data_IF_088124303016
#
_entry.id   IF_088124303016
#
_cell.length_a   1.000
_cell.length_b   1.000
_cell.length_c   1.000
_cell.angle_alpha   90.00
_cell.angle_beta   90.00
_cell.angle_gamma   90.00
#
_symmetry.space_group_name_H-M   'P 1'
#
loop_
_entity.id
_entity.type
_entity.pdbx_description
1 polymer ?
#
# COMPACT_ATOMS: atom_id res chain seq x y z
N UNK A 1 -14.82 8.94 20.45
CA UNK A 1 -13.80 8.79 21.74
C UNK A 1 -12.65 8.06 21.48
N UNK A 2 -11.51 8.28 20.18
CA UNK A 2 -10.63 7.10 20.49
C UNK A 2 -9.54 7.36 21.68
N UNK A 3 -9.82 6.27 21.90
CA UNK A 3 -8.92 5.62 23.16
C UNK A 3 -7.30 6.37 22.21
N UNK A 4 -7.02 7.26 23.05
CA UNK A 4 -5.61 7.38 23.13
C UNK A 4 -4.87 6.19 23.73
N UNK A 5 -4.06 5.40 22.72
CA UNK A 5 -3.36 4.12 23.25
C UNK A 5 -1.94 5.27 23.38
N UNK A 6 -1.23 4.94 24.66
CA UNK A 6 -0.37 5.89 24.60
C UNK A 6 0.74 4.89 24.22
N UNK A 7 1.48 4.67 23.18
CA UNK A 7 2.59 3.80 22.53
C UNK A 7 3.91 4.90 22.86
N UNK A 8 4.99 4.48 23.34
CA UNK A 8 6.56 4.59 23.77
C UNK A 8 7.01 5.24 22.71
N UNK A 9 7.31 6.65 23.09
CA UNK A 9 8.77 6.62 22.18
C UNK A 9 9.49 5.38 21.89
N UNK A 10 10.20 5.57 20.97
CA UNK A 10 11.68 4.61 20.61
C UNK A 10 11.91 4.77 21.59
N UNK A 11 12.14 3.28 22.23
CA UNK A 11 13.07 2.77 23.53
C UNK A 11 13.91 1.25 22.89
N UNK A 12 14.76 0.83 23.24
CA UNK A 12 15.55 -0.46 22.37
C UNK A 12 14.91 -1.58 22.67
N UNK A 13 13.74 -1.73 22.68
CA UNK A 13 13.00 -2.84 22.96
C UNK A 13 11.50 -2.79 21.87
N UNK A 14 11.72 -2.33 21.34
CA UNK A 14 10.60 -2.30 20.20
C UNK A 14 10.14 -3.56 19.53
N UNK A 15 8.93 -4.50 19.04
CA UNK A 15 9.01 -5.46 18.65
C UNK A 15 8.34 -5.16 17.26
N UNK A 16 9.48 -5.68 16.76
CA UNK A 16 9.56 -5.08 14.64
C UNK A 16 8.88 -6.30 14.20
N UNK A 17 8.35 -7.17 15.33
CA UNK A 17 7.83 -8.46 14.51
C UNK A 17 7.50 -8.11 13.23
N UNK A 18 6.99 -9.59 12.44
CA UNK A 18 5.86 -9.15 11.45
C UNK A 18 4.87 -8.93 12.28
N UNK A 19 4.54 -10.24 13.23
CA UNK A 19 3.17 -10.30 13.99
C UNK A 19 2.51 -8.72 14.61
N UNK A 20 3.85 -7.82 15.04
CA UNK A 20 3.97 -6.83 15.04
C UNK A 20 2.95 -6.10 14.06
N UNK A 21 3.72 -5.88 12.92
CA UNK A 21 3.50 -5.02 11.71
C UNK A 21 1.79 -5.47 11.45
N UNK A 22 1.56 -6.77 11.43
CA UNK A 22 0.06 -7.11 11.24
C UNK A 22 -0.83 -6.72 12.68
N UNK A 23 -0.59 -6.68 12.93
CA UNK A 23 -1.68 -5.86 14.21
C UNK A 23 -1.92 -4.32 14.19
N UNK A 24 -0.52 -3.81 13.84
CA UNK A 24 -0.78 -2.46 13.59
C UNK A 24 -1.04 -1.95 12.30
N UNK A 25 -1.24 -3.03 11.40
CA UNK A 25 -1.80 -2.94 9.84
C UNK A 25 -3.24 -3.24 10.11
N UNK A 26 -3.61 -4.18 11.00
CA UNK A 26 -5.22 -4.59 11.74
C UNK A 26 -6.14 -3.04 12.13
N UNK A 27 -5.11 -2.65 12.92
CA UNK A 27 -5.84 -1.30 13.65
C UNK A 27 -6.03 -0.53 12.62
N UNK A 28 -5.56 -0.16 11.83
CA UNK A 28 -5.98 1.01 10.21
C UNK A 28 -7.18 0.40 10.49
N UNK A 29 -8.54 1.85 9.81
CA UNK A 29 -9.24 1.86 8.85
C UNK A 29 -9.62 0.97 7.95
N UNK A 30 -10.29 -0.45 7.53
CA UNK A 30 -10.60 -1.38 6.45
C UNK A 30 -11.66 -0.53 5.36
N UNK A 31 -11.43 -1.06 4.52
CA UNK A 31 -11.74 -0.37 3.24
C UNK A 31 -13.56 -0.19 3.09
N UNK A 32 -13.97 -1.79 3.70
CA UNK A 32 -15.59 -1.82 3.91
C UNK A 32 -15.87 -0.93 4.67
N UNK A 33 -15.23 -0.05 5.96
CA UNK A 33 -15.81 0.55 6.95
C UNK A 33 -15.30 2.01 6.04
N UNK A 34 -14.45 2.14 5.67
CA UNK A 34 -14.61 3.32 4.76
C UNK A 34 -15.33 3.97 3.83
N UNK A 35 -15.80 2.49 3.51
CA UNK A 35 -16.67 2.50 1.75
C UNK A 35 -18.08 2.94 2.64
N UNK A 36 -18.45 2.12 4.01
CA UNK A 36 -19.97 2.49 4.86
C UNK A 36 -19.86 3.65 5.29
N UNK A 37 -18.76 4.23 5.72
CA UNK A 37 -18.99 6.23 6.09
C UNK A 37 -18.80 6.70 4.81
N UNK A 38 -18.33 6.77 3.91
CA UNK A 38 -18.48 7.25 2.47
C UNK A 38 -20.18 7.25 2.35
N UNK A 39 -20.66 6.05 2.48
CA UNK A 39 -22.27 5.77 1.94
C UNK A 39 -23.17 6.57 3.08
N UNK A 40 -23.23 6.58 4.10
CA UNK A 40 -23.24 6.81 5.16
C UNK A 40 -23.34 8.38 5.46
N UNK A 41 -21.80 8.80 5.10
CA UNK A 41 -21.68 10.70 5.43
C UNK A 41 -21.40 11.15 3.97
N UNK A 42 -22.25 11.84 3.39
CA UNK A 42 -22.67 12.38 2.03
C UNK A 42 -21.11 13.53 2.09
N UNK A 43 -20.45 13.44 2.38
CA UNK A 43 -19.22 14.43 2.88
C UNK A 43 -18.03 14.27 2.59
N UNK A 44 -17.93 12.68 1.93
CA UNK A 44 -16.33 12.46 1.57
C UNK A 44 -16.32 12.66 0.37
N UNK A 45 -15.57 13.80 -0.09
CA UNK A 45 -14.95 13.75 -1.85
C UNK A 45 -14.33 13.00 -2.21
N UNK A 46 -14.82 11.63 -3.32
CA UNK A 46 -13.78 10.74 -4.04
C UNK A 46 -12.61 11.84 -4.53
N UNK A 47 -13.10 12.73 -5.26
CA UNK A 47 -11.77 13.30 -5.47
C UNK A 47 -10.57 13.75 -4.69
N UNK A 48 -10.27 13.89 -3.51
CA UNK A 48 -9.59 14.38 -2.18
C UNK A 48 -8.48 12.92 -2.19
N UNK A 49 -9.09 11.54 -2.47
CA UNK A 49 -8.05 10.62 -1.89
C UNK A 49 -7.15 10.53 -2.87
N UNK A 50 -7.03 10.89 -4.01
CA UNK A 50 -5.48 11.24 -4.87
C UNK A 50 -4.78 12.29 -4.35
N UNK A 51 -5.27 13.05 -3.63
CA UNK A 51 -4.39 14.22 -3.09
C UNK A 51 -3.74 13.93 -2.07
N UNK A 52 -4.61 13.29 -1.12
CA UNK A 52 -4.48 12.68 0.14
C UNK A 52 -3.17 11.32 -0.27
N UNK A 53 -3.36 10.91 -1.02
CA UNK A 53 -2.33 9.24 -1.17
C UNK A 53 -0.58 10.35 -1.60
N UNK A 54 -0.74 11.26 -2.87
CA UNK A 54 0.11 12.18 -3.34
C UNK A 54 0.87 13.00 -1.79
N UNK A 55 0.11 13.17 -0.93
CA UNK A 55 0.47 13.91 0.08
C UNK A 55 1.18 12.69 1.20
N UNK A 56 0.96 11.34 1.49
CA UNK A 56 1.53 10.26 1.94
C UNK A 56 2.91 10.31 1.24
N UNK A 57 3.12 9.98 0.27
CA UNK A 57 3.69 9.73 -0.32
C UNK A 57 4.83 10.93 -0.26
N UNK A 58 5.02 12.07 -0.87
CA UNK A 58 5.73 13.44 0.15
C UNK A 58 6.17 12.88 1.10
N UNK A 59 5.10 12.39 2.09
CA UNK A 59 5.68 12.33 3.77
C UNK A 59 7.12 11.59 3.83
N UNK A 60 7.07 10.28 2.77
CA UNK A 60 7.62 8.95 2.46
C UNK A 60 8.72 9.44 2.50
N UNK A 61 9.03 10.74 1.60
CA UNK A 61 10.24 11.15 0.58
C UNK A 61 10.13 10.21 -0.45
N UNK A 62 8.55 10.10 -0.89
CA UNK A 62 8.62 9.54 -2.14
C UNK A 62 8.01 10.81 -3.14
N UNK A 63 8.77 11.84 -4.21
CA UNK A 63 7.95 11.74 -5.10
C UNK A 63 7.04 11.11 -6.38
N UNK A 64 6.34 11.52 -6.30
CA UNK A 64 5.37 10.67 -7.47
C UNK A 64 5.79 10.33 -8.82
N UNK A 65 7.07 11.57 -9.26
CA UNK A 65 7.64 11.18 -10.23
C UNK A 65 8.57 10.20 -10.33
N UNK A 66 8.87 9.49 -9.18
CA UNK A 66 9.64 8.22 -8.64
C UNK A 66 9.12 7.31 -9.22
N UNK A 67 7.75 7.06 -8.91
CA UNK A 67 7.00 6.03 -9.47
C UNK A 67 6.95 5.83 -11.08
N UNK A 68 7.20 6.59 -11.80
CA UNK A 68 7.38 6.51 -13.05
C UNK A 68 8.57 5.50 -13.61
N UNK A 69 9.57 5.58 -12.73
CA UNK A 69 10.89 4.50 -12.99
C UNK A 69 10.48 3.34 -12.54
N UNK A 70 8.93 2.95 -11.96
CA UNK A 70 8.70 1.45 -11.98
C UNK A 70 8.05 1.19 -13.25
N UNK A 71 7.81 1.64 -14.30
CA UNK A 71 6.95 1.14 -15.93
C UNK A 71 5.54 0.36 -15.54
N UNK A 72 5.06 1.48 -14.57
CA UNK A 72 3.48 0.66 -13.80
C UNK A 72 2.77 0.23 -14.89
N UNK A 73 2.32 -1.17 -15.28
CA UNK A 73 0.82 -1.45 -15.55
C UNK A 73 -0.15 -1.69 -14.66
N UNK A 74 -0.94 -1.43 -14.57
CA UNK A 74 -2.15 -0.18 -13.45
C UNK A 74 -3.62 -1.61 -14.65
N UNK A 75 -4.14 -2.54 -13.79
CA UNK A 75 -4.80 -2.84 -14.29
C UNK A 75 -6.50 -2.63 -13.64
N UNK A 76 -7.54 -2.45 -13.97
CA UNK A 76 -8.68 -1.68 -13.40
C UNK A 76 -9.53 -2.97 -14.54
N UNK A 77 -10.89 -3.11 -13.41
CA UNK A 77 -12.27 -4.11 -14.09
C UNK A 77 -12.88 -4.02 -12.90
N UNK A 78 -14.19 -4.97 -13.47
CA UNK A 78 -15.03 -5.73 -12.56
C UNK A 78 -14.87 -6.85 -11.87
N UNK A 79 -14.29 -7.70 -12.92
CA UNK A 79 -13.89 -8.90 -13.15
C UNK A 79 -12.38 -9.32 -13.54
N UNK A 80 -11.61 -10.45 -13.32
CA UNK A 80 -10.53 -10.57 -13.73
C UNK A 80 -9.02 -10.10 -13.30
N UNK A 81 -9.31 -8.64 -13.05
CA UNK A 81 -8.12 -8.27 -12.56
C UNK A 81 -7.05 -8.75 -12.05
N UNK A 82 -7.17 -9.30 -10.96
CA UNK A 82 -6.11 -10.31 -10.19
C UNK A 82 -5.57 -11.63 -11.31
N UNK A 83 -6.43 -12.53 -12.59
CA UNK A 83 -6.06 -12.93 -12.86
C UNK A 83 -5.18 -12.51 -14.11
N UNK A 84 -5.53 -11.31 -14.76
CA UNK A 84 -4.95 -9.72 -15.46
C UNK A 84 -3.63 -10.05 -15.24
N UNK A 85 -3.48 -9.24 -13.76
CA UNK A 85 -2.11 -9.29 -13.18
C UNK A 85 -1.14 -10.59 -13.49
N UNK A 86 -1.61 -11.47 -12.77
CA UNK A 86 -0.81 -12.58 -12.94
C UNK A 86 -0.27 -12.84 -13.96
N UNK A 87 -1.46 -12.97 -14.78
CA UNK A 87 -0.68 -13.34 -16.65
C UNK A 87 0.51 -12.03 -16.92
N UNK A 88 -0.03 -11.25 -16.81
CA UNK A 88 0.68 -10.01 -17.06
C UNK A 88 2.71 -10.14 -16.16
N UNK A 89 2.37 -10.14 -15.55
CA UNK A 89 3.53 -10.38 -14.71
C UNK A 89 3.93 -11.51 -14.90
N UNK A 90 3.78 -12.51 -15.17
CA UNK A 90 4.34 -13.97 -15.53
C UNK A 90 5.01 -14.05 -17.45
N UNK A 91 4.46 -13.10 -17.98
CA UNK A 91 4.94 -13.12 -19.24
C UNK A 91 6.38 -12.09 -18.88
N UNK A 92 6.23 -11.07 -18.15
CA UNK A 92 7.12 -10.09 -17.82
C UNK A 92 8.12 -10.76 -17.50
N UNK A 93 8.43 -11.28 -16.46
CA UNK A 93 9.16 -12.28 -15.66
C UNK A 93 10.02 -12.93 -16.56
N UNK A 94 9.04 -13.95 -17.37
CA UNK A 94 9.83 -14.49 -18.05
C UNK A 94 10.36 -14.12 -19.21
N UNK A 95 10.07 -13.25 -19.23
CA UNK A 95 11.48 -11.97 -20.58
C UNK A 95 12.27 -11.50 -20.04
N UNK A 96 13.01 -11.76 -18.30
CA UNK A 96 14.20 -11.25 -17.83
C UNK A 96 13.90 -10.05 -17.03
N UNK A 97 12.55 -9.87 -16.96
CA UNK A 97 12.37 -8.35 -16.12
C UNK A 97 12.55 -8.21 -14.56
N UNK A 98 13.07 -7.92 -13.64
CA UNK A 98 12.82 -7.77 -12.09
C UNK A 98 10.85 -7.29 -12.17
N UNK A 99 10.32 -8.32 -11.47
CA UNK A 99 8.96 -7.89 -11.49
C UNK A 99 8.61 -7.61 -10.09
N UNK A 100 7.68 -6.39 -9.92
CA UNK A 100 6.48 -6.17 -9.27
C UNK A 100 5.05 -6.84 -8.63
N UNK A 101 4.72 -6.84 -7.69
CA UNK A 101 3.30 -7.52 -8.08
C UNK A 101 2.09 -7.18 -6.97
N UNK A 102 1.41 -6.01 -7.27
CA UNK A 102 0.51 -5.60 -5.90
C UNK A 102 -0.97 -5.97 -6.06
N UNK A 103 -1.25 -6.78 -5.47
CA UNK A 103 -3.03 -7.68 -5.56
C UNK A 103 -3.90 -7.40 -4.55
N UNK A 104 -5.34 -7.31 -4.42
CA UNK A 104 -5.97 -7.49 -3.19
C UNK A 104 -7.66 -8.44 -3.70
N UNK A 105 -7.97 -9.00 -2.59
CA UNK A 105 -7.16 -9.58 -1.30
C UNK A 105 -6.58 -10.17 -1.17
N UNK A 106 -5.78 -11.03 -0.32
CA UNK A 106 -4.96 -11.64 -0.14
C UNK A 106 -6.06 -12.73 0.24
N UNK A 107 -5.59 -14.08 0.54
CA UNK A 107 -6.47 -15.40 0.94
C UNK A 107 -6.03 -16.03 2.44
N UNK A 108 -4.75 -15.91 2.30
CA UNK A 108 -3.80 -16.58 3.78
C UNK A 108 -3.03 -15.19 4.46
N UNK A 109 -2.01 -15.08 3.92
CA UNK A 109 -1.32 -13.91 4.44
C UNK A 109 -0.96 -12.92 4.02
N UNK A 110 -0.79 -11.38 4.75
CA UNK A 110 -0.70 -10.44 3.65
C UNK A 110 0.02 -9.92 3.15
N UNK A 111 1.56 -10.75 3.15
CA UNK A 111 2.77 -10.86 2.04
C UNK A 111 2.34 -11.19 0.85
N UNK A 112 1.17 -11.96 0.66
CA UNK A 112 0.43 -12.32 -0.72
C UNK A 112 0.23 -11.07 -1.79
N UNK A 113 -0.04 -10.14 -1.17
CA UNK A 113 -0.26 -8.95 -1.80
C UNK A 113 0.75 -8.16 -2.92
N UNK A 114 2.53 -8.30 -2.09
CA UNK A 114 3.67 -7.68 -2.56
C UNK A 114 4.19 -8.96 -2.79
N UNK A 115 4.26 -8.80 -3.98
CA UNK A 115 4.92 -10.19 -5.14
C UNK A 115 6.37 -9.54 -5.24
N UNK A 116 7.30 -10.31 -5.23
CA UNK A 116 8.51 -9.81 -6.06
C UNK A 116 9.10 -11.39 -7.10
N UNK A 117 8.88 -11.05 -8.22
CA UNK A 117 9.34 -12.34 -9.13
C UNK A 117 8.25 -13.44 -8.79
N UNK A 118 7.01 -13.49 -9.02
CA UNK A 118 6.04 -14.02 -8.36
C UNK A 118 6.06 -14.54 -6.72
N UNK A 119 6.89 -14.24 -6.03
CA UNK A 119 7.54 -15.13 -4.55
C UNK A 119 6.84 -13.86 -4.13
N UNK A 120 5.63 -13.98 -3.07
CA UNK A 120 5.34 -13.10 -1.71
C UNK A 120 6.25 -12.50 -1.13
N UNK A 121 6.92 -11.31 -0.78
CA UNK A 121 7.96 -10.76 0.42
C UNK A 121 7.92 -11.40 1.28
N UNK A 122 8.99 -12.01 2.09
CA UNK A 122 9.38 -12.78 3.28
C UNK A 122 8.47 -11.51 4.84
N UNK A 123 8.68 -12.86 5.30
CA UNK A 123 7.78 -11.48 6.51
C UNK A 123 8.97 -10.77 7.16
N UNK A 124 9.81 -11.17 7.48
CA UNK A 124 11.00 -10.26 7.59
C UNK A 124 11.29 -8.71 6.82
N UNK A 125 11.09 -8.75 5.82
CA UNK A 125 10.59 -7.82 4.54
C UNK A 125 9.93 -7.15 4.79
N UNK A 126 8.50 -7.97 4.91
CA UNK A 126 7.40 -7.42 4.97
C UNK A 126 7.18 -6.23 6.24
N UNK A 127 8.19 -7.10 7.54
CA UNK A 127 8.04 -6.00 8.44
C UNK A 127 9.42 -4.84 8.75
N UNK A 128 10.36 -5.37 8.16
CA UNK A 128 10.97 -4.12 8.10
C UNK A 128 10.69 -3.04 7.37
N UNK A 129 10.27 -3.22 6.00
CA UNK A 129 9.68 -2.10 5.43
C UNK A 129 8.26 -1.71 5.61
N UNK A 130 7.53 -2.23 6.77
CA UNK A 130 6.01 -1.75 7.09
C UNK A 130 6.60 -0.91 8.39
N UNK A 131 7.72 -1.03 8.89
CA UNK A 131 8.26 0.05 9.99
C UNK A 131 8.58 0.99 9.52
N UNK A 132 9.43 1.15 8.67
CA UNK A 132 10.14 1.95 7.81
C UNK A 132 9.12 3.25 7.56
N UNK A 133 7.70 2.86 6.89
CA UNK A 133 6.61 3.45 6.61
C UNK A 133 5.49 3.85 7.64
N UNK A 134 5.76 3.05 8.54
CA UNK A 134 4.69 3.43 9.56
C UNK A 134 4.83 4.71 10.51
N UNK A 135 6.53 4.38 10.84
CA UNK A 135 7.12 5.50 11.79
C UNK A 135 7.16 6.71 10.89
N UNK A 136 7.68 6.81 9.69
CA UNK A 136 7.33 7.95 9.09
C UNK A 136 6.27 8.41 8.87
N UNK A 137 5.12 7.57 8.62
CA UNK A 137 3.47 8.37 8.80
C UNK A 137 3.13 8.80 10.39
N UNK A 138 2.97 8.01 11.07
CA UNK A 138 2.47 7.82 12.66
C UNK A 138 3.44 9.13 13.12
N UNK A 139 5.11 9.60 12.55
CA UNK A 139 5.41 10.93 13.71
C UNK A 139 4.89 11.90 12.61
N UNK A 140 4.48 11.73 11.54
CA UNK A 140 3.16 13.24 10.77
C UNK A 140 2.09 13.49 11.18
N UNK A 141 1.42 12.56 12.06
CA UNK A 141 -0.15 12.24 12.01
C UNK A 141 -0.74 13.68 12.50
N UNK A 142 -0.09 14.63 12.95
CA UNK A 142 -0.21 15.71 13.59
C UNK A 142 -0.42 16.76 12.10
N UNK A 143 0.72 16.45 11.54
CA UNK A 143 0.44 17.59 10.74
C UNK A 143 -0.36 16.74 8.99
N UNK A 144 -0.78 15.37 8.89
CA UNK A 144 -1.21 15.11 7.87
C UNK A 144 -2.85 14.77 8.23
N UNK A 145 -2.99 14.86 9.39
CA UNK A 145 -4.35 14.99 10.30
C UNK A 145 -4.41 13.46 10.83
N UNK A 146 -4.12 12.70 10.04
CA UNK A 146 -4.49 11.15 10.11
C UNK A 146 -3.28 9.70 9.97
N UNK A 147 -3.34 8.81 10.30
CA UNK A 147 -3.05 7.73 9.54
C UNK A 147 -3.62 7.18 7.97
N UNK A 148 -3.26 6.54 7.12
CA UNK A 148 -3.93 6.37 5.89
C UNK A 148 -4.47 4.92 6.26
N UNK A 149 -6.08 4.54 5.69
CA UNK A 149 -6.34 3.65 5.64
C UNK A 149 -5.81 2.34 5.16
N UNK A 150 -6.24 1.15 6.07
CA UNK A 150 -5.89 -0.14 5.62
C UNK A 150 -5.45 -0.52 4.07
N UNK A 151 -5.96 -0.09 2.82
CA UNK A 151 -5.35 -0.32 2.14
C UNK A 151 -4.65 0.99 1.58
N UNK A 152 -5.01 2.28 1.69
CA UNK A 152 -4.16 2.87 0.67
C UNK A 152 -2.69 2.85 2.18
N UNK A 153 -2.20 2.04 2.58
CA UNK A 153 -1.06 1.94 4.17
C UNK A 153 -0.47 1.19 2.81
N UNK A 154 -1.07 -0.34 2.42
CA UNK A 154 -0.42 -1.17 1.55
C UNK A 154 -0.19 -0.96 0.17
N UNK A 155 -0.79 0.21 -0.04
CA UNK A 155 -0.37 0.60 -1.61
C UNK A 155 0.85 1.82 -1.38
N UNK A 156 0.94 2.24 -0.44
CA UNK A 156 2.24 2.85 -0.50
C UNK A 156 3.29 2.07 0.52
N UNK A 157 3.41 1.28 1.14
CA UNK A 157 4.26 -0.04 1.08
C UNK A 157 4.53 -0.60 -0.03
N UNK A 158 3.66 -1.53 -1.10
CA UNK A 158 4.08 -2.06 -2.23
C UNK A 158 4.99 -0.72 -2.96
N UNK A 159 4.61 0.59 -3.25
CA UNK A 159 5.63 1.43 -4.10
C UNK A 159 6.73 1.54 -3.22
N UNK A 160 7.00 1.73 -1.83
CA UNK A 160 8.25 1.81 -0.97
C UNK A 160 8.79 0.35 -1.51
N UNK A 161 8.50 -0.57 -1.10
CA UNK A 161 9.56 -1.76 -1.71
C UNK A 161 10.02 -1.88 -2.95
N UNK A 162 8.97 -1.62 -3.65
CA UNK A 162 9.29 -1.76 -5.35
C UNK A 162 10.09 -0.61 -5.30
N UNK A 163 10.52 0.73 -5.15
CA UNK A 163 11.46 1.12 -5.15
C UNK A 163 12.86 0.90 -4.62
N UNK A 164 12.48 0.50 -3.67
CA UNK A 164 14.18 -0.01 -2.83
C UNK A 164 14.47 -1.36 -3.25
N UNK A 165 13.81 -2.33 -3.98
CA UNK A 165 14.26 -3.80 -4.73
C UNK A 165 14.54 -3.14 -6.04
N UNK A 166 14.23 -1.93 -6.46
CA UNK A 166 14.33 -1.43 -7.82
C UNK A 166 13.59 -2.27 -8.54
N UNK A 167 12.85 -2.63 -8.97
CA UNK A 167 12.03 -3.58 -10.11
C UNK A 167 11.78 -2.77 -11.15
N UNK A 168 11.97 -3.46 -12.51
CA UNK A 168 12.06 -2.76 -13.48
C UNK A 168 10.46 -2.91 -13.92
N UNK A 169 9.68 -3.47 -13.40
CA UNK A 169 8.41 -3.59 -13.88
C UNK A 169 7.40 -3.72 -12.82
N UNK A 170 6.27 -2.81 -12.60
CA UNK A 170 5.12 -3.12 -11.43
C UNK A 170 4.02 -3.36 -12.12
N UNK A 171 3.49 -4.55 -11.38
CA UNK A 171 2.00 -4.73 -12.15
C UNK A 171 1.14 -4.68 -10.86
N UNK A 172 0.05 -3.53 -11.17
CA UNK A 172 -1.10 -3.26 -10.06
C UNK A 172 -2.32 -3.05 -10.28
N UNK A 173 -2.98 -4.47 -9.42
CA UNK A 173 -4.33 -3.99 -9.35
C UNK A 173 -5.09 -2.77 -8.80
N UNK A 174 -5.86 -2.18 -9.38
CA UNK A 174 -6.78 -1.29 -8.76
C UNK A 174 -7.48 -1.44 -7.37
N UNK A 175 -7.91 -1.23 -6.59
CA UNK A 175 -8.67 -1.66 -5.27
C UNK A 175 -10.04 -1.64 -6.19
N UNK A 176 -11.17 -0.28 -5.68
CA UNK A 176 -11.92 -0.12 -6.49
C UNK A 176 -12.56 0.69 -7.55
N UNK A 177 -13.05 1.08 -8.35
CA UNK A 177 -13.26 1.95 -9.40
C UNK A 177 -12.04 1.93 -10.21
N UNK A 178 -11.07 3.58 -9.95
CA UNK A 178 -10.09 3.65 -10.26
C UNK A 178 -9.63 4.74 -10.68
N UNK A 179 -10.67 5.86 -11.37
CA UNK A 179 -10.19 7.08 -11.17
C UNK A 179 -10.05 7.36 -9.83
N UNK A 180 -10.62 7.27 -8.72
CA UNK A 180 -10.57 7.66 -7.77
C UNK A 180 -9.45 7.03 -6.78
N UNK A 181 -9.28 5.85 -7.23
CA UNK A 181 -8.28 4.60 -6.31
C UNK A 181 -6.91 5.12 -6.01
N UNK A 182 -6.75 4.81 -4.48
CA UNK A 182 -5.38 5.33 -4.38
C UNK A 182 -4.06 4.44 -5.21
N UNK A 183 -4.40 3.61 -5.90
CA UNK A 183 -3.51 3.44 -6.99
C UNK A 183 -2.95 3.69 -8.26
N UNK A 184 -4.24 4.70 -8.36
CA UNK A 184 -4.37 6.15 -9.57
C UNK A 184 -3.67 7.61 -9.39
N UNK A 185 -2.78 7.18 -8.28
CA UNK A 185 -1.69 8.65 -8.19
C UNK A 185 -0.54 8.04 -9.08
N UNK A 186 -0.36 7.61 -9.83
CA UNK A 186 0.55 7.02 -10.80
C UNK A 186 0.45 8.27 -12.01
N UNK A 187 0.97 8.16 -12.77
CA UNK A 187 1.00 9.12 -14.31
C UNK A 187 1.43 8.25 -15.52
#
# INVERSE_FOLDING_TARGET
>A
MVQRVSFCNGGPDRDLSYESAVFHLNSLQSNSMTIKKVRERRSIKPETNLEETAQFLKTLGIEVTQLDGLNIIHVSGTKGKGSTCAFVESILRQLGFKTGFYSSPHLVHVTERIRLNSVPISEELFAQNFFEVYDVLFASVDSIKAMPAYFKFLTLLAFHVFLKEKVDVAVIEVGIGGEYDCTNVIR
#
